data_IF_339164642691
#
_entry.id   IF_339164642691
#
_cell.length_a   1.000
_cell.length_b   1.000
_cell.length_c   1.000
_cell.angle_alpha   90.00
_cell.angle_beta   90.00
_cell.angle_gamma   90.00
#
_symmetry.space_group_name_H-M   'P 1'
#
loop_
_entity.id
_entity.type
_entity.pdbx_description
1 polymer ?
#
# COMPACT_ATOMS: atom_id res chain seq x y z
N UNK A 1 -8.99 42.61 81.41
CA UNK A 1 -9.39 41.93 80.02
C UNK A 1 -8.16 42.52 78.60
N UNK A 2 -7.95 43.99 78.40
CA UNK A 2 -6.67 44.34 77.52
C UNK A 2 -5.57 43.79 77.97
N UNK A 3 -5.33 42.58 78.26
CA UNK A 3 -4.02 42.19 78.16
C UNK A 3 -3.94 40.94 77.52
N UNK A 4 -5.13 40.21 76.98
CA UNK A 4 -5.99 39.23 76.36
C UNK A 4 -5.70 39.51 74.65
N UNK A 5 -6.44 40.41 74.78
CA UNK A 5 -6.54 41.06 73.39
C UNK A 5 -4.63 41.45 72.79
N UNK A 6 -4.12 41.56 73.49
CA UNK A 6 -2.93 42.54 72.95
C UNK A 6 -1.76 41.18 72.56
N UNK A 7 -2.06 40.18 73.59
CA UNK A 7 -1.23 38.57 72.91
C UNK A 7 -1.98 38.37 71.90
N UNK A 8 -3.25 38.06 71.53
CA UNK A 8 -3.96 37.18 70.59
C UNK A 8 -3.44 38.08 68.87
N UNK A 9 -3.67 39.64 69.39
CA UNK A 9 -2.97 40.41 68.30
C UNK A 9 -1.56 39.86 67.76
N UNK A 10 -0.74 39.84 68.69
CA UNK A 10 0.72 39.59 68.54
C UNK A 10 0.88 38.15 67.91
N UNK A 11 -0.19 37.30 68.06
CA UNK A 11 -0.06 35.83 67.77
C UNK A 11 -0.43 35.90 65.97
N UNK A 12 -1.59 36.51 66.06
CA UNK A 12 -2.54 37.09 64.77
C UNK A 12 -1.07 37.77 63.52
N UNK A 13 -0.09 38.09 64.21
CA UNK A 13 0.57 38.84 63.48
C UNK A 13 2.19 38.14 62.99
N UNK A 14 2.44 36.91 63.87
CA UNK A 14 3.35 35.91 63.73
C UNK A 14 2.73 35.12 62.86
N UNK A 15 1.22 34.82 62.87
CA UNK A 15 0.54 33.76 62.36
C UNK A 15 1.05 34.13 60.80
N UNK A 16 0.57 35.45 60.67
CA UNK A 16 0.49 36.19 59.13
C UNK A 16 1.86 36.40 58.68
N UNK A 17 3.02 36.64 59.43
CA UNK A 17 4.06 36.65 58.79
C UNK A 17 4.46 35.18 58.83
N UNK A 18 4.28 34.30 59.09
CA UNK A 18 4.26 32.40 59.10
C UNK A 18 4.25 32.19 57.72
N UNK A 19 2.39 32.85 57.49
CA UNK A 19 1.94 32.63 56.31
C UNK A 19 2.51 33.03 55.22
N UNK A 20 2.93 34.17 54.92
CA UNK A 20 3.36 35.10 53.97
C UNK A 20 4.71 34.23 53.87
N UNK A 21 5.81 33.87 54.59
CA UNK A 21 6.74 33.01 54.04
C UNK A 21 6.56 31.51 53.87
N UNK A 22 5.12 31.18 54.03
CA UNK A 22 5.13 29.72 53.62
C UNK A 22 4.37 30.41 52.01
N UNK A 23 3.85 31.10 51.55
CA UNK A 23 3.23 31.54 50.51
C UNK A 23 4.83 32.06 49.78
N UNK A 24 5.52 32.48 49.98
CA UNK A 24 6.73 32.82 49.27
C UNK A 24 7.50 31.85 48.71
N UNK A 25 8.13 30.69 49.61
CA UNK A 25 8.40 29.47 49.48
C UNK A 25 7.91 28.41 48.90
N UNK A 26 6.21 28.46 48.64
CA UNK A 26 5.31 27.86 48.23
C UNK A 26 5.57 28.15 46.50
N UNK A 27 5.87 29.55 46.57
CA UNK A 27 5.65 30.53 44.91
C UNK A 27 6.95 30.05 44.23
N UNK A 28 8.50 30.03 45.06
CA UNK A 28 9.67 29.40 44.73
C UNK A 28 9.58 27.84 43.93
N UNK A 29 8.73 27.45 44.91
CA UNK A 29 8.66 25.94 44.38
C UNK A 29 7.92 25.39 43.49
N UNK A 30 6.49 25.98 43.00
CA UNK A 30 6.11 26.22 42.21
C UNK A 30 6.48 26.93 40.79
N UNK A 31 7.02 27.94 40.83
CA UNK A 31 8.16 28.23 39.90
C UNK A 31 9.29 27.16 39.61
N UNK A 32 9.74 26.23 40.60
CA UNK A 32 10.88 26.03 39.80
C UNK A 32 10.38 24.42 38.98
N UNK A 33 9.21 24.05 40.18
CA UNK A 33 8.30 22.80 39.67
C UNK A 33 7.67 23.19 38.01
N UNK A 34 7.73 24.66 37.63
CA UNK A 34 7.24 24.89 36.25
C UNK A 34 8.00 24.59 35.46
N UNK A 35 9.55 25.24 35.83
CA UNK A 35 10.70 25.67 34.89
C UNK A 35 11.04 23.61 34.52
N UNK A 36 11.19 22.77 35.72
CA UNK A 36 11.66 21.41 36.05
C UNK A 36 10.64 20.73 34.39
N UNK A 37 9.04 21.31 34.38
CA UNK A 37 8.06 20.85 33.39
C UNK A 37 8.49 21.30 32.41
N UNK A 38 8.57 22.35 31.70
CA UNK A 38 8.93 22.94 30.81
C UNK A 38 10.36 22.10 30.04
N UNK A 39 11.26 21.92 31.11
CA UNK A 39 12.48 21.24 30.46
C UNK A 39 11.96 20.22 29.96
N UNK A 40 11.53 19.42 30.90
CA UNK A 40 11.18 18.38 31.00
C UNK A 40 10.18 17.74 28.74
N UNK A 41 9.30 19.08 29.24
CA UNK A 41 8.74 19.00 27.55
C UNK A 41 9.36 19.01 26.60
N UNK A 42 10.23 20.14 26.75
CA UNK A 42 11.12 20.37 25.46
C UNK A 42 11.98 19.25 25.43
N UNK A 43 12.67 18.64 26.53
CA UNK A 43 13.44 17.21 26.16
C UNK A 43 12.74 15.92 25.50
N UNK A 44 11.26 15.92 26.11
CA UNK A 44 10.09 14.92 25.34
C UNK A 44 9.97 15.52 24.15
N UNK A 45 9.49 16.30 23.86
CA UNK A 45 8.78 17.00 22.21
C UNK A 45 10.35 16.77 21.16
N UNK A 46 11.51 17.15 21.45
CA UNK A 46 12.67 17.31 20.42
C UNK A 46 12.70 15.77 19.61
N UNK A 47 12.48 14.68 20.65
CA UNK A 47 12.69 12.86 19.91
C UNK A 47 11.47 12.80 19.03
N UNK A 48 10.55 13.06 19.81
CA UNK A 48 8.74 13.19 18.44
C UNK A 48 9.14 14.01 17.35
N UNK A 49 9.10 15.39 17.45
CA UNK A 49 9.60 16.09 16.56
C UNK A 49 10.81 15.27 15.12
N UNK A 50 11.59 14.81 15.74
CA UNK A 50 12.80 14.07 14.95
C UNK A 50 12.46 12.79 14.42
N UNK A 51 11.18 12.32 15.04
CA UNK A 51 11.01 10.97 14.54
C UNK A 51 9.60 10.93 13.88
N UNK A 52 8.76 11.77 14.15
CA UNK A 52 7.93 13.04 12.98
C UNK A 52 8.61 13.29 11.95
N UNK A 53 9.69 13.86 11.43
CA UNK A 53 10.34 14.09 10.66
C UNK A 53 10.97 13.20 9.45
N UNK A 54 11.06 12.17 10.18
CA UNK A 54 11.96 10.94 9.74
C UNK A 54 10.81 9.79 9.08
N UNK A 55 9.92 9.94 9.88
CA UNK A 55 8.43 8.82 9.19
C UNK A 55 8.01 9.89 8.05
N UNK A 56 8.12 11.19 8.10
CA UNK A 56 7.28 12.02 6.99
C UNK A 56 8.54 11.72 5.72
N UNK A 57 9.26 11.57 5.49
CA UNK A 57 10.53 11.33 4.61
C UNK A 57 10.44 10.27 4.30
N UNK A 58 10.19 8.69 5.31
CA UNK A 58 10.34 7.50 4.77
C UNK A 58 8.79 7.35 4.39
N UNK A 59 8.04 7.80 4.87
CA UNK A 59 7.05 8.11 3.74
C UNK A 59 6.71 8.65 2.19
N UNK A 60 7.61 9.64 2.45
CA UNK A 60 7.76 10.25 1.15
C UNK A 60 8.50 9.21 0.19
N UNK A 61 10.06 8.80 0.92
CA UNK A 61 10.33 7.38 0.07
C UNK A 61 9.89 6.31 -0.48
N UNK A 62 8.56 6.43 0.32
CA UNK A 62 7.57 5.30 -0.14
C UNK A 62 7.02 5.25 -1.40
N UNK A 63 6.16 6.74 -1.18
CA UNK A 63 5.31 7.19 -2.65
C UNK A 63 6.02 7.58 -3.59
N UNK A 64 7.42 7.93 -3.27
CA UNK A 64 8.15 7.93 -4.72
C UNK A 64 8.14 6.60 -5.40
N UNK A 65 8.79 5.21 -4.73
CA UNK A 65 9.08 3.98 -4.83
C UNK A 65 7.46 3.56 -5.31
N UNK A 66 6.65 3.38 -4.51
CA UNK A 66 5.00 2.88 -5.36
C UNK A 66 4.83 3.92 -6.68
N UNK A 67 5.08 4.90 -6.52
CA UNK A 67 4.71 5.84 -7.90
C UNK A 67 5.48 5.35 -9.27
N UNK A 68 6.72 4.90 -8.82
CA UNK A 68 7.84 4.73 -9.97
C UNK A 68 7.52 2.88 -10.18
N UNK A 69 6.65 2.22 -9.48
CA UNK A 69 6.42 1.20 -9.65
C UNK A 69 5.07 1.13 -10.64
N UNK A 70 4.33 1.86 -10.42
CA UNK A 70 3.00 1.98 -11.06
C UNK A 70 3.51 2.75 -12.13
N UNK A 71 4.35 3.40 -12.71
CA UNK A 71 4.90 4.03 -13.85
C UNK A 71 5.39 2.84 -14.32
N UNK A 72 6.16 2.18 -13.93
CA UNK A 72 7.06 0.33 -14.67
C UNK A 72 5.46 -0.39 -14.98
N UNK A 73 4.51 -0.32 -14.44
CA UNK A 73 3.50 -0.98 -14.71
C UNK A 73 2.84 -0.49 -15.79
N UNK A 74 2.52 1.03 -15.98
CA UNK A 74 1.62 1.63 -16.78
C UNK A 74 2.17 1.42 -17.88
N UNK A 75 3.45 1.19 -18.05
CA UNK A 75 3.81 0.87 -19.53
C UNK A 75 3.47 -0.28 -20.28
N UNK A 76 3.54 -1.61 -19.40
CA UNK A 76 3.05 -2.80 -19.58
C UNK A 76 2.00 -3.20 -20.59
N UNK A 77 2.06 -3.43 -21.81
CA UNK A 77 0.89 -3.69 -23.04
C UNK A 77 1.07 -4.92 -23.38
N UNK A 78 0.24 -5.72 -23.44
CA UNK A 78 -0.28 -6.83 -24.40
C UNK A 78 -0.11 -6.28 -25.93
N UNK A 79 0.59 -7.28 -26.73
CA UNK A 79 0.18 -6.95 -28.26
C UNK A 79 -1.03 -7.74 -28.33
N UNK A 80 -1.73 -7.34 -29.39
CA UNK A 80 -3.21 -8.05 -30.01
C UNK A 80 -3.58 -9.45 -29.90
N UNK A 81 -3.83 -9.88 -29.08
CA UNK A 81 -4.00 -11.65 -28.75
C UNK A 81 -4.24 -12.34 -30.02
N UNK A 82 -3.25 -13.08 -30.61
CA UNK A 82 -3.70 -14.00 -31.84
C UNK A 82 -4.06 -15.24 -31.50
N UNK A 83 -5.48 -15.93 -32.01
CA UNK A 83 -5.85 -17.42 -32.09
C UNK A 83 -5.16 -17.71 -32.68
N UNK A 84 -4.84 -19.31 -32.17
CA UNK A 84 -3.77 -20.45 -32.63
C UNK A 84 -4.96 -20.93 -33.82
N UNK A 85 -4.24 -21.19 -35.23
CA UNK A 85 -5.06 -21.66 -36.18
C UNK A 85 -5.72 -22.88 -35.86
N UNK A 86 -5.30 -24.08 -34.71
CA UNK A 86 -5.88 -25.32 -34.11
C UNK A 86 -6.58 -25.10 -33.31
N UNK A 87 -8.06 -25.62 -33.04
CA UNK A 87 -8.17 -25.78 -32.13
C UNK A 87 -8.16 -26.31 -30.68
N UNK A 88 -8.04 -26.15 -29.45
CA UNK A 88 -7.33 -27.34 -28.47
C UNK A 88 -8.41 -28.29 -28.28
N UNK A 89 -10.23 -27.57 -28.71
CA UNK A 89 -11.10 -28.51 -27.92
C UNK A 89 -12.43 -28.33 -28.98
N UNK A 90 -13.19 -28.79 -28.70
CA UNK A 90 -14.63 -28.05 -29.31
C UNK A 90 -14.93 -26.56 -28.30
N UNK A 91 -15.05 -25.68 -29.01
CA UNK A 91 -15.60 -24.45 -28.29
C UNK A 91 -14.23 -24.16 -27.67
N UNK A 92 -12.95 -24.41 -27.59
CA UNK A 92 -11.66 -23.88 -26.55
C UNK A 92 -10.57 -23.84 -28.00
N UNK A 93 -10.44 -22.30 -28.17
CA UNK A 93 -9.17 -21.60 -28.77
C UNK A 93 -8.08 -20.96 -27.73
N UNK A 94 -6.44 -21.48 -27.80
CA UNK A 94 -5.71 -20.74 -27.77
C UNK A 94 -4.83 -19.31 -28.07
N UNK A 95 -5.30 -18.61 -27.52
CA UNK A 95 -4.84 -17.23 -27.64
C UNK A 95 -2.82 -17.12 -27.48
N UNK A 96 -2.23 -16.69 -27.95
CA UNK A 96 -0.84 -15.75 -27.69
C UNK A 96 -1.07 -14.37 -27.88
N UNK A 97 0.21 -13.56 -26.93
CA UNK A 97 0.68 -12.51 -27.30
C UNK A 97 1.70 -11.98 -26.45
N UNK A 98 2.47 -11.34 -27.43
CA UNK A 98 3.79 -10.50 -26.45
C UNK A 98 3.20 -9.89 -25.88
N UNK A 99 4.38 -9.66 -24.33
CA UNK A 99 4.21 -8.47 -23.56
C UNK A 99 5.06 -7.54 -24.26
N UNK A 100 4.43 -6.20 -24.47
CA UNK A 100 5.58 -5.25 -24.88
C UNK A 100 6.09 -4.03 -23.21
N UNK A 101 7.08 -3.18 -23.91
CA UNK A 101 7.68 -2.33 -23.10
C UNK A 101 8.01 -2.61 -21.59
N UNK A 102 8.36 -3.71 -21.41
CA UNK A 102 8.50 -4.90 -19.88
C UNK A 102 10.04 -3.78 -19.61
N UNK A 103 9.66 -2.83 -18.32
CA UNK A 103 11.17 -2.15 -17.98
C UNK A 103 12.67 -3.18 -17.60
N UNK A 104 13.73 -2.50 -18.19
CA UNK A 104 14.89 -3.28 -17.37
C UNK A 104 14.79 -3.52 -16.18
N UNK A 105 15.65 -4.71 -15.95
CA UNK A 105 15.14 -5.16 -14.54
C UNK A 105 13.85 -5.10 -13.46
N UNK A 106 13.00 -5.36 -14.49
CA UNK A 106 11.11 -5.46 -13.46
C UNK A 106 11.44 -7.29 -13.72
N UNK A 107 10.65 -7.74 -12.93
CA UNK A 107 10.56 -9.42 -13.04
C UNK A 107 9.22 -9.81 -14.54
N UNK A 108 9.89 -10.31 -15.49
CA UNK A 108 8.93 -10.86 -16.34
C UNK A 108 8.20 -11.72 -16.19
N UNK A 109 8.27 -12.51 -15.23
CA UNK A 109 7.03 -13.70 -15.70
C UNK A 109 5.83 -12.78 -14.34
N UNK A 110 6.24 -11.72 -13.28
CA UNK A 110 5.80 -11.01 -12.73
C UNK A 110 4.61 -10.28 -13.45
N UNK A 111 5.41 -9.58 -14.26
CA UNK A 111 4.66 -8.55 -15.58
C UNK A 111 3.93 -9.20 -15.89
N UNK A 112 3.46 -10.55 -16.38
CA UNK A 112 3.15 -11.70 -17.49
C UNK A 112 1.80 -11.87 -16.56
N UNK A 113 2.56 -12.55 -15.42
CA UNK A 113 0.74 -12.97 -14.62
C UNK A 113 -0.09 -12.01 -14.30
N UNK A 114 0.75 -10.62 -13.44
CA UNK A 114 -0.35 -9.50 -13.56
C UNK A 114 -0.92 -8.78 -14.22
N UNK A 115 -0.51 -8.75 -15.22
CA UNK A 115 -0.95 -8.07 -16.89
C UNK A 115 -2.40 -8.73 -17.41
N UNK A 116 -3.23 -7.95 -17.22
CA UNK A 116 -4.24 -8.25 -18.45
C UNK A 116 -4.62 -8.24 -19.92
N UNK A 117 -4.74 -8.68 -20.41
CA UNK A 117 -5.04 -9.03 -21.56
C UNK A 117 -6.54 -8.76 -22.05
N UNK A 118 -7.30 -7.88 -23.28
CA UNK A 118 -8.40 -7.82 -24.10
C UNK A 118 -8.52 -9.02 -24.61
N UNK A 119 -9.06 -10.13 -24.37
CA UNK A 119 -9.69 -11.50 -25.30
C UNK A 119 -10.60 -11.73 -25.37
N UNK A 120 -11.31 -11.78 -26.41
CA UNK A 120 -12.52 -11.83 -26.71
C UNK A 120 -13.61 -11.55 -25.94
N UNK A 121 -13.72 -10.01 -25.92
CA UNK A 121 -14.54 -9.39 -24.91
C UNK A 121 -14.18 -8.98 -23.67
N UNK A 122 -13.04 -9.56 -23.05
CA UNK A 122 -12.93 -9.94 -21.59
C UNK A 122 -11.71 -9.75 -21.18
N UNK A 123 -11.32 -8.60 -20.26
CA UNK A 123 -9.81 -8.23 -19.54
C UNK A 123 -9.42 -9.87 -18.81
N UNK A 124 -8.56 -10.92 -19.17
CA UNK A 124 -8.32 -12.24 -18.63
C UNK A 124 -6.91 -11.82 -18.65
N UNK A 125 -6.41 -12.64 -17.51
CA UNK A 125 -4.92 -12.55 -16.99
C UNK A 125 -4.30 -13.81 -17.88
N UNK A 126 -2.95 -13.90 -18.25
CA UNK A 126 -3.12 -15.07 -19.10
C UNK A 126 -2.53 -16.63 -18.20
N UNK A 127 -3.53 -17.39 -18.58
CA UNK A 127 -3.07 -19.02 -18.49
C UNK A 127 -1.83 -19.72 -18.00
N UNK A 128 -0.84 -19.08 -18.90
CA UNK A 128 0.86 -19.20 -18.64
C UNK A 128 1.53 -18.49 -19.23
N UNK A 129 2.78 -18.71 -18.96
CA UNK A 129 3.52 -17.37 -19.17
C UNK A 129 4.89 -18.26 -19.88
N UNK A 130 5.43 -17.97 -20.78
CA UNK A 130 6.45 -18.16 -21.25
C UNK A 130 7.58 -17.18 -21.47
N UNK A 131 9.11 -17.27 -21.43
CA UNK A 131 10.13 -16.05 -21.45
C UNK A 131 11.39 -17.22 -22.35
N UNK A 132 10.85 -16.50 -23.67
CA UNK A 132 11.60 -16.30 -24.60
C UNK A 132 12.96 -15.76 -24.63
N UNK A 133 13.15 -15.47 -23.77
CA UNK A 133 14.38 -14.31 -22.95
C UNK A 133 14.31 -13.23 -23.69
N UNK A 134 16.41 -12.59 -24.12
CA UNK A 134 16.46 -10.96 -24.25
C UNK A 134 15.19 -10.80 -25.30
N UNK A 135 15.69 -11.65 -27.01
CA UNK A 135 16.17 -11.15 -28.19
C UNK A 135 14.06 -11.37 -28.23
N UNK A 136 13.62 -12.34 -27.67
CA UNK A 136 12.13 -12.69 -28.26
C UNK A 136 11.00 -12.27 -26.77
N UNK A 137 11.08 -12.09 -25.92
CA UNK A 137 10.64 -11.30 -24.72
C UNK A 137 9.45 -12.44 -24.16
N UNK A 138 8.89 -11.63 -23.30
CA UNK A 138 7.41 -12.52 -23.04
C UNK A 138 6.26 -12.79 -23.37
N UNK A 139 6.01 -14.09 -23.85
CA UNK A 139 4.99 -14.52 -24.31
C UNK A 139 3.73 -15.01 -23.08
N UNK A 140 2.25 -14.94 -23.21
CA UNK A 140 1.10 -14.40 -22.97
C UNK A 140 0.29 -15.70 -23.52
N UNK A 141 -0.14 -16.65 -23.01
CA UNK A 141 -0.87 -18.06 -23.42
C UNK A 141 -2.53 -18.06 -22.65
N UNK A 142 -3.52 -17.57 -23.44
CA UNK A 142 -4.86 -18.05 -22.38
C UNK A 142 -5.62 -19.20 -23.27
N UNK A 143 -6.28 -19.89 -22.47
CA UNK A 143 -6.89 -20.92 -22.97
C UNK A 143 -8.21 -20.65 -22.72
N UNK A 144 -8.87 -19.95 -23.74
CA UNK A 144 -10.35 -19.67 -23.88
C UNK A 144 -11.55 -20.27 -24.06
N UNK A 145 -12.27 -20.84 -23.45
CA UNK A 145 -13.61 -21.71 -23.98
C UNK A 145 -14.66 -21.29 -23.85
N UNK A 146 -14.97 -19.41 -23.74
CA UNK A 146 -16.34 -19.02 -24.21
C UNK A 146 -16.21 -17.91 -25.41
N UNK A 147 -17.73 -18.32 -26.35
CA UNK A 147 -17.95 -17.13 -27.60
C UNK A 147 -16.61 -17.98 -28.37
N UNK A 148 -16.46 -18.89 -28.81
CA UNK A 148 -15.67 -19.65 -29.27
C UNK A 148 -16.52 -20.82 -30.58
N UNK A 149 -17.69 -20.21 -30.90
CA UNK A 149 -18.70 -21.52 -31.28
C UNK A 149 -18.11 -21.65 -32.65
N UNK A 150 -17.27 -20.67 -33.17
CA UNK A 150 -16.77 -21.34 -34.62
C UNK A 150 -15.20 -22.09 -34.58
N UNK A 151 -14.83 -22.67 -33.22
CA UNK A 151 -14.15 -23.18 -33.21
C UNK A 151 -14.16 -24.93 -33.34
N UNK A 152 -14.59 -25.00 -34.30
CA UNK A 152 -15.22 -26.41 -34.71
C UNK A 152 -13.93 -27.16 -35.44
N UNK A 153 -12.87 -28.77 -34.92
CA UNK A 153 -12.32 -29.21 -35.44
C UNK A 153 -12.71 -30.06 -36.63
N UNK A 154 -12.61 -29.66 -37.89
CA UNK A 154 -12.56 -30.80 -38.90
C UNK A 154 -12.98 -31.78 -38.89
N UNK A 155 -12.44 -32.49 -37.54
CA UNK A 155 -12.67 -34.25 -37.77
C UNK A 155 -13.81 -34.42 -37.01
N UNK A 156 -14.36 -33.09 -36.53
CA UNK A 156 -15.93 -34.22 -36.08
C UNK A 156 -17.04 -33.75 -37.36
N UNK A 157 -16.79 -33.12 -38.51
CA UNK A 157 -17.97 -33.35 -39.55
C UNK A 157 -17.64 -34.63 -40.27
N UNK A 158 -16.36 -35.13 -39.92
CA UNK A 158 -15.99 -36.42 -40.69
C UNK A 158 -16.44 -37.58 -40.08
N UNK A 159 -16.71 -37.54 -38.68
CA UNK A 159 -17.91 -38.93 -38.43
C UNK A 159 -18.84 -37.90 -37.41
N UNK A 160 -19.81 -37.67 -38.74
CA UNK A 160 -21.22 -37.68 -37.90
C UNK A 160 -21.23 -38.22 -36.24
N UNK A 161 -22.31 -37.20 -35.39
CA UNK A 161 -22.90 -37.91 -34.42
C UNK A 161 -23.45 -39.17 -34.13
N UNK A 162 -23.46 -40.08 -33.81
CA UNK A 162 -24.55 -41.51 -34.20
C UNK A 162 -25.26 -41.42 -32.66
N UNK A 163 -26.42 -40.73 -32.84
CA UNK A 163 -27.39 -40.54 -32.20
C UNK A 163 -28.26 -39.53 -32.03
N UNK A 164 -29.19 -39.84 -33.11
CA UNK A 164 -31.15 -38.81 -32.55
C UNK A 164 -32.02 -40.08 -32.71
N UNK A 165 -32.34 -40.70 -32.19
CA UNK A 165 -33.60 -41.42 -31.94
C UNK A 165 -35.05 -40.66 -32.04
N UNK A 166 -35.43 -40.89 -33.13
CA UNK A 166 -36.82 -41.26 -33.57
C UNK A 166 -37.94 -40.78 -32.14
#
# INVERSE_FOLDING_TARGET
>A
MQGITAKWAQEIEQHASARERMREERAEWDKERAQWQAERRKRESLPKEQMKLELEKKCRELEKEKAEEERKKAGLRWQDPQPDDDCLRLGARRYTAKLENVPAGYNRMKACQETQAWVNGRWVTPTQCDDGGLLDGIHGTWIVDWDEDDCYSSSFLENGCPGEPL
#
